data_IF_562540489233
#
_entry.id   IF_562540489233
#
_cell.length_a   1.000
_cell.length_b   1.000
_cell.length_c   1.000
_cell.angle_alpha   90.00
_cell.angle_beta   90.00
_cell.angle_gamma   90.00
#
_symmetry.space_group_name_H-M   'P 1'
#
loop_
_entity.id
_entity.type
_entity.pdbx_description
1 polymer ?
#
# COMPACT_ATOMS: atom_id res chain seq x y z
N UNK A 1 7.09 1.67 17.86
CA UNK A 1 8.36 2.91 17.49
C UNK A 1 7.17 4.14 16.77
N UNK A 2 7.46 5.38 16.99
CA UNK A 2 6.89 6.13 16.24
C UNK A 2 6.90 6.39 15.19
N UNK A 3 5.87 6.47 14.32
CA UNK A 3 5.93 6.25 12.81
C UNK A 3 6.37 7.53 12.06
N UNK A 4 6.94 7.56 10.74
CA UNK A 4 7.64 8.79 10.05
C UNK A 4 6.46 9.87 10.46
N UNK A 5 6.81 11.31 10.07
CA UNK A 5 6.57 12.29 10.51
C UNK A 5 5.72 12.97 9.24
N UNK A 6 4.54 13.62 8.59
CA UNK A 6 4.70 14.21 7.26
C UNK A 6 5.47 15.45 7.63
N UNK A 7 6.39 15.49 7.44
CA UNK A 7 7.48 16.99 7.06
C UNK A 7 6.40 18.19 6.40
N UNK A 8 6.18 17.86 5.41
CA UNK A 8 5.38 19.27 4.93
C UNK A 8 4.16 20.09 5.58
N UNK A 9 3.50 18.91 6.66
CA UNK A 9 2.65 20.42 7.47
C UNK A 9 3.53 20.53 8.86
N UNK A 10 4.36 20.39 9.11
CA UNK A 10 5.48 21.23 10.32
C UNK A 10 5.68 22.16 9.68
N UNK A 11 6.21 22.50 8.63
CA UNK A 11 6.19 23.46 7.40
C UNK A 11 5.14 24.87 7.34
N UNK A 12 3.78 24.40 7.01
CA UNK A 12 2.70 25.15 7.57
C UNK A 12 2.28 25.08 8.97
N UNK A 13 2.69 24.86 10.02
CA UNK A 13 2.39 25.03 11.39
C UNK A 13 3.67 26.69 11.83
N UNK A 14 4.98 26.49 11.11
CA UNK A 14 6.05 27.23 11.86
C UNK A 14 5.69 28.43 11.07
N UNK A 15 5.10 28.57 9.45
CA UNK A 15 4.66 29.77 8.55
C UNK A 15 3.88 30.35 9.52
N UNK A 16 2.75 29.75 10.03
CA UNK A 16 1.57 30.45 10.53
C UNK A 16 2.07 31.23 12.15
N UNK A 17 3.19 30.41 12.74
CA UNK A 17 3.45 30.95 13.93
C UNK A 17 4.49 32.32 13.99
N UNK A 18 4.97 32.75 13.07
CA UNK A 18 5.88 33.49 12.52
C UNK A 18 4.88 35.46 11.86
N UNK A 19 4.03 35.24 12.31
CA UNK A 19 3.24 36.55 11.42
C UNK A 19 2.07 36.92 12.97
N UNK A 20 2.12 35.95 14.21
CA UNK A 20 1.70 37.23 15.31
C UNK A 20 2.52 37.14 16.62
N UNK A 21 3.53 37.68 16.68
CA UNK A 21 4.06 38.43 17.45
C UNK A 21 4.14 40.21 17.64
N UNK A 22 3.06 40.92 17.63
CA UNK A 22 2.93 42.05 18.00
C UNK A 22 1.46 43.11 18.04
N UNK A 23 1.59 43.12 19.46
CA UNK A 23 0.80 43.95 20.08
C UNK A 23 -0.52 43.65 20.61
N UNK A 24 -1.06 43.37 21.62
CA UNK A 24 -2.26 43.62 22.73
C UNK A 24 -2.52 45.36 22.68
N UNK A 25 -3.71 45.88 22.47
CA UNK A 25 -4.96 45.10 23.16
C UNK A 25 -6.08 46.55 23.30
N UNK A 26 -7.52 45.56 23.42
CA UNK A 26 -8.59 46.66 23.96
C UNK A 26 -9.94 46.31 23.06
N UNK A 27 -10.78 46.01 23.86
CA UNK A 27 -12.32 46.19 23.97
C UNK A 27 -13.05 46.04 22.79
N UNK A 28 -14.41 45.02 23.02
CA UNK A 28 -15.50 45.61 23.07
C UNK A 28 -16.84 44.38 22.81
N UNK A 29 -18.11 44.22 23.53
CA UNK A 29 -18.97 43.61 24.06
C UNK A 29 -19.76 42.89 22.68
N UNK A 30 -20.42 42.10 22.76
CA UNK A 30 -21.98 41.68 22.64
C UNK A 30 -22.62 41.50 20.90
N UNK A 31 -23.52 40.72 21.31
CA UNK A 31 -24.86 39.88 20.88
C UNK A 31 -24.70 39.15 19.70
N UNK A 32 -25.49 38.12 20.36
CA UNK A 32 -26.65 37.42 19.52
C UNK A 32 -27.62 37.42 18.53
N UNK A 33 -27.68 36.20 17.60
CA UNK A 33 -28.29 35.69 16.92
C UNK A 33 -28.54 34.56 15.75
N UNK A 34 -28.46 33.54 16.08
CA UNK A 34 -29.78 32.83 15.93
C UNK A 34 -31.02 33.12 14.12
N UNK A 35 -30.59 31.49 13.60
CA UNK A 35 -31.56 31.02 12.18
C UNK A 35 -30.95 30.27 11.53
N UNK A 36 -31.10 28.53 11.65
CA UNK A 36 -32.25 27.79 11.76
C UNK A 36 -33.13 27.44 10.21
N UNK A 37 -32.95 26.28 9.39
CA UNK A 37 -33.96 26.11 8.19
C UNK A 37 -33.63 26.41 6.74
N UNK A 38 -33.32 25.58 5.92
CA UNK A 38 -34.07 24.39 4.99
C UNK A 38 -33.43 23.37 4.00
N UNK A 39 -32.97 22.37 4.21
CA UNK A 39 -34.42 21.50 3.26
C UNK A 39 -34.90 21.57 2.20
N UNK A 40 -33.96 20.89 0.87
CA UNK A 40 -34.91 20.31 -0.28
C UNK A 40 -34.02 19.59 -1.05
N UNK A 41 -34.26 17.94 -1.57
CA UNK A 41 -34.94 17.63 -2.21
C UNK A 41 -34.31 17.46 -3.55
N UNK A 42 -33.87 16.35 -4.05
CA UNK A 42 -34.13 15.57 -5.32
C UNK A 42 -34.14 16.43 -6.33
N UNK A 43 -33.44 15.81 -7.51
CA UNK A 43 -33.46 15.73 -9.07
C UNK A 43 -32.96 14.67 -9.45
N UNK A 44 -33.23 13.23 -10.08
CA UNK A 44 -32.12 12.66 -11.17
C UNK A 44 -33.28 12.32 -12.19
N UNK A 45 -33.17 12.28 -13.12
CA UNK A 45 -32.00 11.36 -13.96
C UNK A 45 -31.82 12.20 -15.26
N UNK A 46 -30.74 11.19 -16.14
CA UNK A 46 -30.62 11.40 -17.55
C UNK A 46 -29.69 10.29 -17.81
N UNK A 47 -30.67 9.08 -18.16
CA UNK A 47 -30.07 8.11 -19.11
C UNK A 47 -29.42 8.27 -20.17
N UNK A 48 -28.07 7.83 -20.47
CA UNK A 48 -26.98 7.62 -21.52
C UNK A 48 -27.37 6.16 -22.15
N UNK A 49 -27.38 6.07 -23.07
CA UNK A 49 -27.43 5.06 -23.71
C UNK A 49 -25.86 4.97 -24.51
N UNK A 50 -25.45 3.26 -23.84
CA UNK A 50 -24.27 3.15 -24.29
C UNK A 50 -24.69 2.20 -26.07
N UNK A 51 -23.97 3.02 -26.88
CA UNK A 51 -23.90 2.30 -28.40
C UNK A 51 -23.45 0.82 -28.41
N UNK A 52 -23.88 0.06 -29.02
CA UNK A 52 -23.65 -1.33 -29.20
C UNK A 52 -22.46 -1.44 -30.27
N UNK A 53 -21.23 -1.35 -30.17
CA UNK A 53 -20.45 -1.95 -31.09
C UNK A 53 -20.32 -3.43 -31.46
N UNK A 54 -20.51 -3.62 -32.75
CA UNK A 54 -20.61 -4.89 -33.18
C UNK A 54 -19.26 -5.65 -33.35
N UNK A 55 -19.28 -6.79 -32.60
CA UNK A 55 -17.45 -7.34 -32.58
C UNK A 55 -18.16 -8.44 -33.92
N UNK A 56 -16.58 -8.46 -35.01
CA UNK A 56 -16.56 -9.32 -36.29
C UNK A 56 -15.87 -9.91 -35.66
N UNK A 57 -16.66 -11.24 -36.41
CA UNK A 57 -16.06 -12.96 -36.18
C UNK A 57 -14.80 -13.25 -37.07
N UNK A 58 -13.57 -13.08 -36.54
CA UNK A 58 -12.40 -13.97 -37.04
C UNK A 58 -12.14 -14.75 -36.52
N UNK A 59 -12.04 -15.98 -37.52
CA UNK A 59 -11.92 -17.33 -37.57
C UNK A 59 -10.32 -17.56 -36.87
N UNK A 60 -9.58 -19.14 -36.73
CA UNK A 60 -8.43 -19.08 -36.10
C UNK A 60 -7.03 -19.17 -36.65
N UNK A 61 -6.06 -18.84 -36.52
CA UNK A 61 -4.60 -19.03 -36.88
C UNK A 61 -3.81 -20.15 -36.52
N UNK A 62 -3.35 -20.89 -36.67
CA UNK A 62 -2.30 -22.08 -35.96
C UNK A 62 -1.25 -21.77 -35.43
N UNK A 63 -0.76 -22.56 -34.35
CA UNK A 63 0.42 -22.42 -33.60
C UNK A 63 1.76 -22.62 -34.80
N UNK A 64 2.83 -21.98 -34.36
CA UNK A 64 4.13 -22.71 -35.77
C UNK A 64 4.88 -23.44 -34.20
N UNK A 65 5.15 -24.82 -34.61
CA UNK A 65 5.68 -25.45 -34.38
C UNK A 65 7.49 -25.49 -34.54
N UNK A 66 7.73 -25.62 -33.62
CA UNK A 66 9.60 -26.03 -33.39
C UNK A 66 10.97 -24.90 -33.66
N UNK A 67 11.39 -24.70 -32.52
CA UNK A 67 12.36 -25.78 -32.21
C UNK A 67 13.68 -25.18 -31.02
N UNK A 68 14.13 -26.63 -30.19
CA UNK A 68 14.21 -27.10 -29.21
C UNK A 68 15.94 -27.36 -29.19
N UNK A 69 16.62 -25.79 -28.87
CA UNK A 69 17.94 -26.22 -28.49
C UNK A 69 18.65 -26.46 -27.79
N UNK A 70 19.39 -27.42 -26.73
CA UNK A 70 19.96 -27.82 -25.69
C UNK A 70 21.46 -27.23 -25.86
N UNK A 71 21.83 -26.62 -24.45
CA UNK A 71 23.37 -26.00 -24.23
C UNK A 71 23.02 -25.37 -22.76
N UNK A 72 22.77 -25.14 -22.20
CA UNK A 72 24.54 -25.42 -20.89
C UNK A 72 24.94 -23.91 -20.46
N UNK A 73 24.48 -24.21 -19.57
CA UNK A 73 25.12 -23.28 -18.63
C UNK A 73 24.98 -23.30 -17.31
N UNK A 74 26.16 -24.27 -16.46
CA UNK A 74 26.23 -24.51 -15.17
C UNK A 74 26.58 -23.15 -14.55
N UNK A 75 25.47 -22.87 -13.21
CA UNK A 75 25.87 -21.83 -12.53
C UNK A 75 25.80 -22.92 -11.51
N UNK A 76 27.06 -22.53 -10.61
CA UNK A 76 27.83 -23.84 -9.59
C UNK A 76 26.62 -23.37 -7.89
N UNK A 77 25.89 -23.92 -7.88
CA UNK A 77 25.50 -24.78 -6.28
C UNK A 77 26.27 -24.38 -5.06
N UNK A 78 26.72 -23.27 -4.53
CA UNK A 78 27.50 -22.97 -3.64
C UNK A 78 26.65 -24.46 -2.69
N UNK A 79 27.03 -25.27 -2.34
CA UNK A 79 26.78 -25.83 -1.16
C UNK A 79 27.25 -25.37 0.27
N UNK A 80 26.91 -24.64 1.00
CA UNK A 80 27.05 -24.34 2.54
C UNK A 80 26.34 -25.26 3.13
N UNK A 81 27.48 -26.21 3.92
CA UNK A 81 26.95 -26.99 4.79
C UNK A 81 25.37 -26.90 5.45
N UNK A 82 24.93 -27.68 5.53
CA UNK A 82 23.66 -28.02 6.54
C UNK A 82 23.73 -29.86 6.72
N UNK A 83 24.48 -30.55 7.80
CA UNK A 83 24.22 -31.61 8.23
C UNK A 83 23.14 -31.93 9.12
N UNK A 84 22.58 -32.06 8.46
CA UNK A 84 20.78 -32.21 9.49
C UNK A 84 20.16 -32.96 8.78
N UNK A 85 19.88 -34.59 8.95
CA UNK A 85 19.33 -35.10 8.12
C UNK A 85 17.59 -35.15 8.46
N UNK A 86 16.79 -35.37 6.91
CA UNK A 86 16.11 -36.22 6.76
C UNK A 86 15.54 -36.32 5.62
N UNK A 87 16.23 -37.05 4.31
CA UNK A 87 15.34 -36.89 3.05
C UNK A 87 14.04 -37.90 2.71
N UNK A 88 12.90 -36.72 2.52
CA UNK A 88 11.83 -37.75 1.18
C UNK A 88 10.95 -36.88 1.03
N UNK A 89 10.66 -35.68 2.15
CA UNK A 89 8.89 -35.11 2.19
C UNK A 89 9.86 -33.87 1.09
N UNK A 90 8.70 -32.98 -0.47
CA UNK A 90 9.35 -32.52 -1.25
C UNK A 90 8.90 -30.94 0.36
N UNK A 91 9.97 -29.76 0.29
CA UNK A 91 9.53 -28.71 0.91
C UNK A 91 8.06 -28.14 0.53
N UNK A 92 7.44 -27.63 1.61
CA UNK A 92 6.11 -27.44 1.44
C UNK A 92 6.30 -26.48 -0.12
N UNK A 93 4.65 -26.28 -0.63
CA UNK A 93 4.90 -25.19 -1.70
C UNK A 93 4.98 -23.80 -1.04
N UNK A 94 5.63 -22.87 -1.68
CA UNK A 94 5.60 -21.36 -1.36
C UNK A 94 4.17 -20.73 -1.81
N UNK A 95 3.20 -21.27 -2.20
CA UNK A 95 2.03 -20.69 -2.46
C UNK A 95 0.63 -21.64 -2.28
N UNK A 96 -0.09 -21.54 -1.69
CA UNK A 96 -1.28 -22.15 -1.40
C UNK A 96 -2.34 -21.61 -1.68
N UNK A 97 -3.49 -22.00 -2.04
CA UNK A 97 -5.05 -21.31 -2.21
C UNK A 97 -6.08 -22.07 -1.34
N UNK A 98 -6.64 -21.31 -0.48
CA UNK A 98 -7.65 -21.66 0.41
C UNK A 98 -9.31 -21.77 -0.28
N UNK A 99 -9.15 -21.76 -2.15
CA UNK A 99 -10.14 -21.64 -3.20
C UNK A 99 -11.31 -20.04 -2.84
N UNK A 100 -10.26 -19.28 -2.57
CA UNK A 100 -10.69 -17.68 -2.63
C UNK A 100 -9.53 -16.50 -3.23
N UNK A 101 -8.45 -17.55 -3.81
CA UNK A 101 -7.47 -17.16 -4.54
C UNK A 101 -5.94 -17.20 -3.56
N UNK A 102 -5.04 -17.29 -4.86
CA UNK A 102 -3.54 -17.79 -4.12
C UNK A 102 -2.70 -16.94 -3.17
N UNK A 103 -2.35 -17.44 -2.16
CA UNK A 103 -1.66 -17.14 -1.09
C UNK A 103 -0.13 -17.21 -0.75
N UNK A 104 0.67 -16.58 -0.31
CA UNK A 104 2.01 -16.76 -0.38
C UNK A 104 2.30 -17.51 1.17
N UNK A 105 2.94 -18.30 1.15
CA UNK A 105 3.08 -18.94 2.24
C UNK A 105 4.69 -18.67 2.86
N UNK A 106 5.54 -18.70 1.93
CA UNK A 106 6.68 -18.29 2.53
C UNK A 106 7.41 -17.70 1.09
N UNK A 107 7.54 -16.51 1.74
CA UNK A 107 7.86 -15.29 1.20
C UNK A 107 9.03 -15.21 0.34
N UNK A 108 10.24 -15.60 1.32
CA UNK A 108 11.79 -15.26 0.88
C UNK A 108 11.34 -16.63 -0.63
N UNK A 109 10.74 -17.58 -0.43
CA UNK A 109 11.17 -18.91 -1.36
C UNK A 109 10.10 -18.62 -2.56
N UNK A 110 8.85 -17.71 -2.45
CA UNK A 110 8.06 -17.27 -3.33
C UNK A 110 9.03 -15.96 -4.35
N UNK A 111 9.56 -15.04 -3.68
CA UNK A 111 10.07 -14.15 -4.25
C UNK A 111 11.50 -14.80 -5.09
N UNK A 112 11.98 -15.43 -4.52
CA UNK A 112 13.20 -16.44 -4.98
C UNK A 112 12.77 -17.49 -6.46
N UNK A 113 11.57 -17.77 -6.72
CA UNK A 113 10.85 -18.62 -7.36
C UNK A 113 10.59 -18.14 -8.56
N UNK A 114 10.19 -18.42 -9.92
CA UNK A 114 9.56 -18.34 -11.25
C UNK A 114 8.26 -17.46 -11.39
N UNK A 115 7.79 -17.89 -9.71
CA UNK A 115 6.19 -16.84 -9.89
C UNK A 115 6.31 -15.33 -9.58
N UNK A 116 7.29 -15.13 -8.96
CA UNK A 116 7.97 -13.71 -9.12
C UNK A 116 8.12 -13.06 -9.89
N UNK A 117 6.88 -11.49 -9.99
CA UNK A 117 7.63 -10.96 -11.19
C UNK A 117 8.73 -9.95 -10.94
N UNK A 118 9.60 -10.07 -12.07
CA UNK A 118 10.74 -9.38 -11.65
C UNK A 118 10.52 -7.87 -11.58
N UNK A 119 11.31 -7.28 -10.86
CA UNK A 119 11.27 -5.47 -10.82
C UNK A 119 11.28 -4.79 -12.19
N UNK A 120 10.35 -3.77 -11.97
CA UNK A 120 9.71 -3.32 -13.01
C UNK A 120 10.93 -1.82 -13.41
N UNK A 121 12.37 -2.13 -13.83
CA UNK A 121 12.95 -1.04 -14.02
C UNK A 121 12.87 -0.28 -14.72
N UNK A 122 11.85 -0.13 -15.46
CA UNK A 122 11.56 0.20 -16.81
C UNK A 122 10.73 2.28 -16.14
N UNK A 123 10.26 1.70 -14.71
CA UNK A 123 9.90 2.59 -14.25
C UNK A 123 10.59 2.82 -13.29
N UNK A 124 10.63 4.73 -12.95
CA UNK A 124 12.15 4.93 -12.06
C UNK A 124 11.92 4.68 -10.80
N UNK A 125 10.46 4.85 -9.99
CA UNK A 125 10.55 4.82 -8.77
C UNK A 125 10.38 3.16 -8.40
N UNK A 126 9.77 2.19 -9.37
CA UNK A 126 10.49 0.93 -9.51
C UNK A 126 11.90 0.28 -9.21
N UNK A 127 12.24 1.63 -9.87
CA UNK A 127 13.84 0.98 -10.07
C UNK A 127 14.23 0.99 -8.77
N UNK A 128 14.36 2.35 -8.12
CA UNK A 128 14.78 2.94 -7.03
C UNK A 128 14.61 1.99 -5.82
N UNK A 129 12.86 1.73 -5.87
CA UNK A 129 12.70 0.43 -4.53
C UNK A 129 13.07 -0.94 -4.78
N UNK A 130 13.56 -1.59 -6.17
CA UNK A 130 14.04 -2.57 -6.58
C UNK A 130 15.96 -2.75 -6.16
N UNK A 131 16.14 -1.63 -5.43
CA UNK A 131 17.58 -1.57 -4.73
C UNK A 131 17.73 -2.40 -3.52
N UNK A 132 19.02 -3.33 -3.22
CA UNK A 132 19.16 -4.20 -2.39
C UNK A 132 19.33 -3.18 -0.82
N UNK A 133 19.48 -1.62 -0.92
CA UNK A 133 20.11 -1.23 0.23
C UNK A 133 19.10 -0.83 0.62
N UNK A 134 17.74 -0.82 0.11
CA UNK A 134 16.68 -0.26 0.50
C UNK A 134 15.94 -0.81 1.29
N UNK A 135 15.80 -2.87 0.55
CA UNK A 135 15.50 -3.71 1.51
C UNK A 135 15.88 -3.63 2.96
N UNK A 136 17.17 -3.76 2.81
CA UNK A 136 18.16 -3.45 4.24
C UNK A 136 17.11 -2.46 4.96
N UNK A 137 17.27 -1.08 4.27
CA UNK A 137 16.57 -0.22 5.39
C UNK A 137 14.96 -0.53 5.78
N UNK A 138 14.48 -0.96 5.17
CA UNK A 138 13.07 -1.97 5.45
C UNK A 138 13.44 -2.79 6.72
N UNK A 139 14.18 -4.08 6.88
CA UNK A 139 14.54 -4.26 7.67
C UNK A 139 14.72 -4.10 9.01
N UNK A 140 15.41 -2.57 9.07
CA UNK A 140 15.51 -1.75 9.90
C UNK A 140 14.76 -1.74 10.62
N UNK A 141 13.12 -1.16 9.85
CA UNK A 141 11.91 -0.71 10.33
C UNK A 141 11.00 -1.94 10.43
N UNK A 142 11.09 -2.85 10.11
CA UNK A 142 9.86 -3.48 9.61
C UNK A 142 10.32 -5.04 9.81
N UNK A 143 9.15 -5.75 10.43
CA UNK A 143 9.60 -7.37 10.06
C UNK A 143 9.82 -8.18 9.06
N UNK A 144 10.68 -8.84 9.11
CA UNK A 144 11.47 -9.16 8.23
C UNK A 144 10.22 -9.70 6.71
N UNK A 145 9.45 -10.22 7.26
CA UNK A 145 8.29 -10.68 6.34
C UNK A 145 7.50 -9.44 5.25
N UNK A 146 6.71 -8.52 6.38
CA UNK A 146 6.48 -7.51 6.30
C UNK A 146 7.09 -6.24 5.17
N UNK A 147 8.66 -6.41 5.32
CA UNK A 147 9.64 -5.77 4.32
C UNK A 147 9.55 -5.81 3.20
N UNK A 148 10.00 -7.58 3.14
CA UNK A 148 10.04 -8.37 1.43
C UNK A 148 8.80 -8.38 1.22
N UNK A 149 7.59 -7.91 1.73
CA UNK A 149 6.28 -7.83 1.02
C UNK A 149 5.99 -6.52 0.29
N UNK A 150 6.40 -5.21 0.97
CA UNK A 150 6.52 -3.78 1.39
C UNK A 150 7.70 -3.95 -0.36
N UNK A 151 8.69 -4.31 -0.36
CA UNK A 151 9.79 -4.09 -0.95
C UNK A 151 9.43 -5.15 -2.64
N UNK A 152 8.61 -5.94 -2.65
CA UNK A 152 8.28 -6.58 -3.83
C UNK A 152 6.63 -5.52 -4.50
N UNK A 153 6.35 -5.51 -3.60
CA UNK A 153 4.84 -4.14 -3.91
C UNK A 153 5.38 -2.97 -4.54
N UNK A 154 5.92 -2.30 -4.16
CA UNK A 154 6.71 -1.05 -4.49
C UNK A 154 7.90 -1.15 -5.52
N UNK A 155 8.61 -2.06 -6.25
CA UNK A 155 9.11 -2.48 -6.82
C UNK A 155 8.81 -3.17 -8.43
N UNK A 156 7.56 -3.12 -8.47
CA UNK A 156 6.82 -4.09 -9.04
C UNK A 156 5.60 -2.85 -10.00
N UNK A 157 5.11 -3.14 -10.83
CA UNK A 157 4.27 -1.89 -11.40
C UNK A 157 2.90 -2.37 -11.32
N UNK A 158 2.18 -3.85 -11.10
CA UNK A 158 1.03 -4.37 -10.83
C UNK A 158 1.13 -5.58 -10.15
N UNK A 159 2.08 -6.34 -9.85
CA UNK A 159 1.63 -7.40 -9.18
C UNK A 159 2.08 -7.38 -7.73
N UNK A 160 0.88 -8.08 -6.83
CA UNK A 160 1.19 -7.54 -5.41
C UNK A 160 0.70 -8.78 -4.69
N UNK A 161 2.00 -8.94 -3.21
CA UNK A 161 1.40 -9.51 -2.28
C UNK A 161 0.41 -8.63 -1.08
N UNK A 162 -0.62 -9.06 -0.39
CA UNK A 162 -1.54 -8.38 0.34
C UNK A 162 -1.01 -8.46 1.66
N UNK A 163 -0.23 -7.53 2.49
CA UNK A 163 0.74 -7.37 3.36
C UNK A 163 -0.16 -8.38 5.01
N UNK A 164 -1.92 -8.15 4.80
CA UNK A 164 -2.38 -9.06 5.87
C UNK A 164 -2.90 -10.14 5.62
N UNK A 165 -3.04 -10.63 4.32
CA UNK A 165 -3.24 -11.78 4.42
C UNK A 165 -3.06 -12.60 3.41
N UNK A 166 -1.62 -12.58 2.69
CA UNK A 166 -0.46 -12.99 1.68
C UNK A 166 -0.82 -13.25 0.59
N UNK A 167 -2.37 -12.20 0.16
CA UNK A 167 -3.20 -12.90 -1.04
C UNK A 167 -2.41 -12.41 -2.65
N UNK A 168 -2.07 -13.57 -3.44
CA UNK A 168 -1.48 -12.90 -4.66
C UNK A 168 -2.56 -11.97 -5.68
N UNK A 169 -2.20 -10.79 -6.10
CA UNK A 169 -3.25 -10.02 -6.78
C UNK A 169 -2.50 -8.92 -7.59
N UNK A 170 -3.63 -8.54 -8.91
CA UNK A 170 -2.89 -7.64 -9.13
C UNK A 170 -3.71 -5.90 -9.16
N UNK A 171 -3.25 -5.22 -9.19
CA UNK A 171 -3.54 -3.75 -9.07
C UNK A 171 -5.00 -3.69 -9.88
N UNK A 172 -5.92 -3.47 -9.62
CA UNK A 172 -7.16 -3.19 -10.10
C UNK A 172 -8.00 -4.26 -9.50
N UNK A 173 -7.63 -5.79 -9.83
CA UNK A 173 -8.50 -6.29 -9.26
C UNK A 173 -10.10 -6.44 -7.88
N UNK A 174 -10.72 -6.81 -8.26
CA UNK A 174 -11.62 -7.20 -7.27
C UNK A 174 -12.00 -8.69 -6.86
N UNK A 175 -11.41 -8.57 -5.55
CA UNK A 175 -10.83 -10.04 -5.12
C UNK A 175 -12.51 -10.55 -3.97
N UNK A 176 -12.63 -12.41 -4.39
CA UNK A 176 -13.73 -12.24 -3.80
C UNK A 176 -13.56 -11.65 -2.09
N UNK A 177 -14.48 -12.07 -1.09
CA UNK A 177 -14.66 -11.60 0.05
C UNK A 177 -13.63 -12.84 1.26
N UNK A 178 -13.22 -12.15 1.70
CA UNK A 178 -12.83 -13.31 2.98
C UNK A 178 -13.81 -13.88 3.63
N UNK A 179 -14.71 -13.68 4.11
CA UNK A 179 -16.16 -13.87 5.29
C UNK A 179 -16.92 -14.23 3.51
N UNK A 180 -16.72 -15.81 3.46
CA UNK A 180 -17.68 -16.52 2.64
C UNK A 180 -18.87 -16.18 2.38
N UNK A 181 -19.23 -15.20 1.85
CA UNK A 181 -20.80 -14.98 1.40
C UNK A 181 -21.00 -15.83 -0.34
N UNK A 182 -22.18 -16.38 -0.73
CA UNK A 182 -22.30 -16.83 -1.42
C UNK A 182 -22.74 -16.18 -3.07
N UNK A 183 -21.77 -16.08 -3.91
CA UNK A 183 -21.41 -15.09 -4.82
C UNK A 183 -22.75 -14.86 -6.28
N UNK A 184 -23.83 -15.61 -5.39
CA UNK A 184 -24.52 -15.59 -6.50
C UNK A 184 -25.46 -14.57 -6.33
N UNK A 185 -25.81 -13.42 -5.34
CA UNK A 185 -26.97 -12.78 -5.60
C UNK A 185 -26.77 -11.27 -5.09
N UNK A 186 -25.19 -10.96 -5.24
CA UNK A 186 -24.84 -9.44 -4.57
C UNK A 186 -24.75 -8.94 -6.18
N UNK A 187 -26.00 -7.53 -6.28
CA UNK A 187 -26.14 -6.81 -6.94
C UNK A 187 -24.72 -6.34 -7.68
N UNK A 188 -23.98 -5.69 -8.58
CA UNK A 188 -22.89 -5.02 -8.37
C UNK A 188 -22.88 -3.56 -8.13
N UNK A 189 -22.68 -3.78 -6.77
CA UNK A 189 -22.61 -2.45 -5.77
C UNK A 189 -21.66 -1.52 -6.80
N UNK A 190 -21.57 -0.26 -6.62
CA UNK A 190 -20.33 0.39 -7.17
C UNK A 190 -19.22 0.65 -6.57
N UNK A 191 -18.41 0.31 -7.21
CA UNK A 191 -16.88 -0.03 -6.54
C UNK A 191 -16.56 1.01 -5.65
N UNK A 192 -15.81 0.77 -4.62
CA UNK A 192 -15.17 1.81 -3.96
C UNK A 192 -14.20 2.74 -4.22
N UNK A 193 -14.15 4.12 -4.61
CA UNK A 193 -13.32 4.29 -5.85
C UNK A 193 -12.06 4.45 -5.05
N UNK A 194 -11.75 4.20 -3.65
CA UNK A 194 -11.04 3.95 -2.71
C UNK A 194 -10.53 2.67 -2.97
N UNK A 195 -10.83 1.26 -2.82
CA UNK A 195 -10.49 0.14 -2.87
C UNK A 195 -8.44 0.18 -4.18
N UNK A 196 -9.00 0.48 -5.74
CA UNK A 196 -7.72 0.58 -6.55
C UNK A 196 -6.69 1.72 -5.36
N UNK A 197 -7.08 2.52 -5.43
CA UNK A 197 -6.28 3.64 -4.00
C UNK A 197 -5.35 3.27 -3.27
N UNK A 198 -6.22 2.48 -2.28
CA UNK A 198 -5.38 1.86 -1.14
C UNK A 198 -4.37 0.74 -1.62
N UNK A 199 -4.92 -0.45 -2.82
CA UNK A 199 -4.43 -1.11 -3.28
C UNK A 199 -2.98 -0.34 -3.98
N UNK A 200 -3.01 0.47 -4.51
CA UNK A 200 -1.76 0.74 -4.86
C UNK A 200 -0.23 1.71 -3.94
N UNK A 201 -1.36 2.18 -2.87
CA UNK A 201 -0.99 3.14 -1.34
C UNK A 201 0.04 1.90 -0.94
N UNK A 202 -1.15 0.80 -0.15
CA UNK A 202 -0.43 -0.28 0.78
C UNK A 202 -0.22 -1.41 0.27
N UNK A 203 -0.21 -1.92 -0.81
CA UNK A 203 -0.95 -3.16 -1.22
C UNK A 203 -1.54 -4.19 -0.79
N UNK A 204 -2.74 -3.07 0.01
CA UNK A 204 -4.04 -4.10 0.72
C UNK A 204 -4.98 -4.66 0.14
N UNK A 205 -5.69 -5.78 -0.45
CA UNK A 205 -6.28 -6.41 -1.03
C UNK A 205 -8.05 -5.92 -0.87
N UNK A 206 -8.05 -5.76 -0.38
CA UNK A 206 -9.27 -5.63 0.51
C UNK A 206 -9.84 -4.33 1.37
N UNK A 207 -11.23 -3.85 1.87
CA UNK A 207 -11.54 -3.14 2.74
C UNK A 207 -10.98 -4.09 4.10
N UNK A 208 -11.61 -5.12 4.42
CA UNK A 208 -10.90 -5.94 5.57
C UNK A 208 -9.40 -6.20 6.15
N UNK A 209 -8.85 -6.52 4.52
CA UNK A 209 -7.28 -6.42 5.02
C UNK A 209 -6.71 -5.14 5.44
N UNK A 210 -7.75 -3.65 5.29
CA UNK A 210 -7.24 -3.13 5.53
C UNK A 210 -7.57 -2.66 7.58
N UNK A 211 -8.98 -2.81 7.57
CA UNK A 211 -9.73 -2.91 9.34
C UNK A 211 -8.80 -3.47 9.96
N UNK A 212 -8.23 -4.87 9.45
CA UNK A 212 -7.16 -5.43 10.21
C UNK A 212 -5.68 -4.90 10.04
N UNK A 213 -4.97 -4.53 9.28
CA UNK A 213 -3.85 -3.37 9.22
C UNK A 213 -3.67 -2.21 10.30
N UNK A 214 -5.14 -1.46 10.04
CA UNK A 214 -5.47 -0.52 11.08
C UNK A 214 -6.12 -0.38 12.56
N UNK A 215 -6.45 -1.67 12.90
CA UNK A 215 -6.86 -2.41 13.84
C UNK A 215 -6.41 -1.53 14.96
N UNK A 216 -5.19 -1.73 14.97
CA UNK A 216 -4.25 -0.87 16.23
C UNK A 216 -4.48 0.88 16.49
N UNK A 217 -5.30 1.00 15.71
CA UNK A 217 -5.93 2.84 15.27
C UNK A 217 -7.04 2.90 14.86
N UNK A 218 -8.08 2.32 15.80
CA UNK A 218 -9.58 2.32 15.44
C UNK A 218 -10.19 4.15 14.56
N UNK A 219 -9.66 4.99 15.43
CA UNK A 219 -10.08 6.38 15.08
C UNK A 219 -9.76 6.71 14.16
N UNK A 220 -8.53 6.09 13.33
CA UNK A 220 -8.36 6.33 11.94
C UNK A 220 -8.28 5.59 10.79
N UNK A 221 -9.31 4.65 11.53
CA UNK A 221 -9.41 4.01 9.64
C UNK A 221 -10.28 4.53 8.63
N UNK A 222 -11.76 5.20 8.92
CA UNK A 222 -12.50 5.87 8.18
C UNK A 222 -11.73 6.63 7.48
N UNK A 223 -10.76 7.51 8.02
CA UNK A 223 -10.37 8.88 7.50
C UNK A 223 -9.01 8.73 6.57
N UNK A 224 -8.28 7.31 7.30
CA UNK A 224 -6.86 7.30 5.99
C UNK A 224 -7.03 6.32 5.11
N UNK A 225 -8.43 5.51 4.80
CA UNK A 225 -8.87 4.88 3.50
C UNK A 225 -8.15 5.07 2.49
N UNK A 226 -7.63 4.78 1.52
CA UNK A 226 -7.34 5.65 0.48
C UNK A 226 -7.16 6.82 0.22
N UNK A 227 -6.02 7.03 1.28
CA UNK A 227 -5.75 8.65 1.69
C UNK A 227 -4.01 8.69 2.00
N UNK A 228 -3.63 9.63 0.50
CA UNK A 228 -2.01 9.53 1.14
C UNK A 228 -1.50 10.87 1.96
N UNK A 229 -0.59 10.91 3.00
CA UNK A 229 -0.37 11.86 3.97
C UNK A 229 -0.75 13.20 3.57
N UNK A 230 -0.85 13.86 2.50
CA UNK A 230 -1.11 15.24 2.07
C UNK A 230 -2.53 15.46 2.27
N UNK A 231 -3.26 14.53 2.25
CA UNK A 231 -4.96 14.51 1.90
C UNK A 231 -5.30 14.08 3.19
N UNK A 232 -4.80 13.85 4.37
CA UNK A 232 -5.05 13.73 5.89
C UNK A 232 -5.48 15.08 6.52
N UNK A 233 -6.23 15.32 6.96
CA UNK A 233 -5.70 16.41 7.99
C UNK A 233 -5.04 16.34 9.25
N UNK A 234 -4.84 16.93 10.19
CA UNK A 234 -3.47 17.09 10.99
C UNK A 234 -4.19 16.06 11.98
N UNK A 235 -5.49 16.21 12.11
CA UNK A 235 -6.23 15.33 13.53
C UNK A 235 -5.90 13.78 13.27
N UNK A 236 -6.35 13.46 12.07
CA UNK A 236 -6.42 11.98 10.94
C UNK A 236 -4.78 11.42 11.51
N UNK A 237 -3.87 12.57 10.85
CA UNK A 237 -2.57 12.27 10.95
C UNK A 237 -1.77 11.79 12.81
N UNK A 238 -2.50 12.95 13.48
CA UNK A 238 -2.19 12.50 14.92
C UNK A 238 -2.74 11.13 15.55
N UNK A 239 -3.85 10.92 14.69
CA UNK A 239 -4.96 9.60 15.38
C UNK A 239 -3.71 8.31 14.60
N UNK A 240 -3.58 8.22 13.33
CA UNK A 240 -3.25 7.54 12.88
C UNK A 240 -1.21 7.16 13.58
N UNK A 241 -0.79 8.24 13.88
CA UNK A 241 0.37 8.49 14.88
C UNK A 241 0.71 7.90 16.05
N UNK A 242 -0.55 7.89 16.84
CA UNK A 242 -0.63 7.54 18.41
C UNK A 242 -0.21 6.25 18.68
N UNK A 243 0.07 6.33 20.01
CA UNK A 243 0.97 4.95 20.73
C UNK A 243 -0.28 3.97 19.48
N UNK A 244 -1.22 3.35 19.16
CA UNK A 244 -1.94 2.94 18.94
C UNK A 244 -2.68 1.82 20.62
N UNK A 245 -3.26 0.71 19.65
CA UNK A 245 -3.92 -0.26 21.20
C UNK A 245 -2.75 -1.16 21.69
N UNK A 246 -2.09 -1.07 21.14
CA UNK A 246 -0.89 -2.02 21.18
C UNK A 246 -0.99 -3.73 20.75
N UNK A 247 -2.03 -4.06 19.96
CA UNK A 247 -1.87 -5.46 19.91
C UNK A 247 -0.92 -5.58 18.95
N UNK A 248 -0.54 -6.74 18.55
CA UNK A 248 1.06 -7.40 17.97
C UNK A 248 0.29 -7.53 16.20
N UNK A 249 0.91 -6.62 15.60
CA UNK A 249 0.08 -6.91 14.51
C UNK A 249 1.16 -6.36 13.10
N UNK A 250 2.06 -7.83 13.50
CA UNK A 250 3.47 -7.85 12.52
C UNK A 250 3.91 -6.85 12.11
N UNK A 251 3.84 -5.05 12.21
CA UNK A 251 4.33 -4.61 11.52
C UNK A 251 3.45 -3.52 10.64
N UNK A 252 2.29 -4.31 10.42
CA UNK A 252 0.97 -3.64 9.28
C UNK A 252 0.95 -2.17 10.02
N UNK A 253 0.67 -1.92 11.06
CA UNK A 253 0.39 -0.61 11.54
C UNK A 253 1.58 0.48 11.01
N UNK A 254 2.93 -0.10 11.01
CA UNK A 254 4.07 0.66 10.61
C UNK A 254 3.91 0.79 9.24
N UNK A 255 3.89 -0.45 8.32
CA UNK A 255 3.57 -0.32 6.79
C UNK A 255 2.63 0.89 6.56
N UNK A 256 1.49 0.79 7.40
CA UNK A 256 0.06 1.09 6.99
C UNK A 256 0.94 3.22 6.98
N UNK A 257 1.40 3.52 8.34
CA UNK A 257 2.30 4.78 8.41
C UNK A 257 3.30 5.06 7.24
N UNK A 258 4.16 4.26 7.02
CA UNK A 258 5.13 3.96 6.02
C UNK A 258 4.60 4.33 4.59
N UNK A 259 3.28 4.08 4.00
CA UNK A 259 3.09 3.58 2.72
C UNK A 259 2.05 5.38 2.60
N UNK A 260 1.50 5.69 3.72
CA UNK A 260 1.44 6.94 3.40
C UNK A 260 1.99 8.06 2.79
N UNK A 261 3.39 7.95 2.89
CA UNK A 261 4.50 8.66 2.82
C UNK A 261 4.94 8.64 1.38
N UNK A 262 5.74 9.26 0.13
CA UNK A 262 5.87 8.91 -1.10
C UNK A 262 7.36 8.55 -1.03
N UNK A 263 8.17 8.30 -0.05
CA UNK A 263 9.44 8.09 0.20
C UNK A 263 9.59 6.67 1.29
N UNK A 264 8.36 6.20 1.21
CA UNK A 264 7.87 5.71 3.00
C UNK A 264 8.16 6.58 4.31
N UNK A 265 8.93 7.48 4.57
CA UNK A 265 9.29 8.20 4.97
C UNK A 265 10.71 7.00 5.56
N UNK A 266 11.74 6.95 4.67
CA UNK A 266 12.57 6.06 5.35
C UNK A 266 14.06 6.40 6.02
N UNK A 267 13.97 7.86 5.37
CA UNK A 267 15.41 8.78 5.51
C UNK A 267 14.97 9.68 7.31
N UNK A 268 13.80 9.39 7.49
CA UNK A 268 13.43 9.41 8.70
C UNK A 268 13.53 8.95 10.02
N UNK A 269 12.97 7.53 9.38
CA UNK A 269 13.29 6.36 10.23
C UNK A 269 14.97 5.60 10.50
N UNK A 270 15.57 5.78 9.62
CA UNK A 270 16.71 5.20 9.40
C UNK A 270 17.87 6.55 9.60
N UNK A 271 17.67 7.47 9.89
CA UNK A 271 18.83 8.78 9.77
C UNK A 271 17.88 9.73 10.51
N UNK A 272 17.44 9.64 11.80
CA UNK A 272 17.02 10.05 13.11
C UNK A 272 17.34 11.47 13.13
N UNK A 273 18.53 11.78 13.09
CA UNK A 273 19.61 12.63 13.69
C UNK A 273 19.77 13.46 12.22
N UNK A 274 19.58 13.54 10.92
CA UNK A 274 19.58 13.99 9.46
C UNK A 274 18.60 15.07 9.23
N UNK A 275 18.84 16.60 9.54
CA UNK A 275 18.16 17.38 9.18
C UNK A 275 17.63 17.49 7.80
N UNK A 276 16.86 16.48 6.90
CA UNK A 276 16.59 16.59 5.60
C UNK A 276 15.91 18.68 5.40
N UNK A 277 15.30 19.13 6.66
CA UNK A 277 14.65 19.76 6.09
C UNK A 277 15.23 21.41 5.96
N UNK A 278 16.44 21.00 6.23
CA UNK A 278 18.07 22.07 6.09
C UNK A 278 18.07 22.03 4.41
N UNK A 279 18.35 20.95 3.56
CA UNK A 279 18.73 21.31 1.68
C UNK A 279 17.65 21.85 0.97
N UNK A 280 16.09 21.55 1.26
CA UNK A 280 14.98 22.34 0.62
C UNK A 280 14.99 23.69 0.62
N UNK A 281 15.91 24.12 1.25
CA UNK A 281 15.91 26.14 1.00
C UNK A 281 16.83 26.44 0.12
N UNK A 282 17.91 25.51 -0.55
CA UNK A 282 18.95 26.02 -1.67
C UNK A 282 18.82 25.47 -2.79
N UNK A 283 17.61 25.59 -3.22
CA UNK A 283 17.49 25.62 -4.81
C UNK A 283 17.20 27.37 -5.29
N UNK A 284 18.08 27.98 -5.92
CA UNK A 284 18.44 29.36 -6.56
C UNK A 284 18.41 29.22 -7.60
N UNK A 285 17.21 29.94 -8.30
CA UNK A 285 16.42 30.11 -9.76
C UNK A 285 16.93 29.18 -10.76
#
# INVERSE_FOLDING_TARGET
MPGPSNLNKKKKKQGKQKVLSSKNPLGTQNSHAKASHEQDENTVPATVQCVQSNIDEGKPNKPPTELRSPLSSQQRLNTFDDQNSVGLIPPPPYIYDPGNGPRVRDTRGFLSSFFAQPPALSDPLCAEFAQEEVLQMLHTVLPEETALILWYNKSRTKGRICPSCRRLYCLGDILPDLIGEDQASRPSEPRSPYLLREQTISGLCSPMCFILASFNYPGAIKTTWGRVAEEMDETTWNLLNGPGEGHGDMGLGMLLKMTRLDDLGLGQLCLPDVDFDSQSLLEPQ
#
